data_IF_487166382484
#
_entry.id   IF_487166382484
#
_cell.length_a   1.000
_cell.length_b   1.000
_cell.length_c   1.000
_cell.angle_alpha   90.00
_cell.angle_beta   90.00
_cell.angle_gamma   90.00
#
_symmetry.space_group_name_H-M   'P 1'
#
loop_
_entity.id
_entity.type
_entity.pdbx_description
1 polymer ?
#
# COMPACT_ATOMS: atom_id res chain seq x y z
N UNK A 1 15.37 -17.40 -3.41
CA UNK A 1 14.79 -16.48 -2.31
C UNK A 1 13.34 -16.95 -2.21
N UNK A 2 12.83 -17.39 -1.27
CA UNK A 2 11.06 -17.42 -1.24
C UNK A 2 10.70 -15.88 -0.56
N UNK A 3 10.33 -14.85 -1.53
CA UNK A 3 9.87 -13.87 -1.22
C UNK A 3 11.03 -13.00 -0.57
N UNK A 4 10.75 -11.72 -1.08
CA UNK A 4 11.93 -10.46 -1.45
C UNK A 4 13.30 -11.07 -2.10
N UNK A 5 14.00 -10.54 -2.06
CA UNK A 5 14.99 -9.81 -3.10
C UNK A 5 15.38 -9.18 -3.81
N UNK A 6 14.09 -8.75 -4.03
CA UNK A 6 14.42 -7.12 -5.37
C UNK A 6 14.94 -5.90 -4.10
N UNK A 7 16.35 -5.61 -4.86
CA UNK A 7 16.94 -4.27 -4.76
C UNK A 7 16.40 -3.29 -5.74
N UNK A 8 15.85 -2.30 -4.98
CA UNK A 8 15.40 -1.05 -5.64
C UNK A 8 15.40 0.03 -4.78
N UNK A 9 15.05 1.08 -5.40
CA UNK A 9 15.02 2.23 -4.63
C UNK A 9 13.99 2.49 -3.99
N UNK A 10 13.91 3.60 -3.00
CA UNK A 10 12.63 4.02 -2.17
C UNK A 10 11.75 4.77 -2.83
N UNK A 11 12.59 5.51 -4.13
CA UNK A 11 11.71 6.38 -5.29
C UNK A 11 10.86 5.41 -6.45
N UNK A 12 11.69 4.47 -6.71
CA UNK A 12 10.94 3.10 -7.42
C UNK A 12 9.82 2.51 -6.90
N UNK A 13 10.14 2.08 -5.56
CA UNK A 13 9.03 1.95 -4.63
C UNK A 13 7.41 2.77 -4.88
N UNK A 14 8.17 3.92 -4.88
CA UNK A 14 7.21 5.27 -4.67
C UNK A 14 6.56 5.14 -6.02
N UNK A 15 7.01 4.60 -7.36
CA UNK A 15 6.61 5.20 -8.35
C UNK A 15 5.46 3.33 -8.83
N UNK A 16 5.93 2.01 -7.69
CA UNK A 16 5.06 1.32 -8.19
C UNK A 16 4.05 1.66 -7.47
N UNK A 17 4.06 2.12 -6.22
CA UNK A 17 2.52 2.52 -5.12
C UNK A 17 1.53 3.67 -5.94
N UNK A 18 2.55 4.36 -6.92
CA UNK A 18 1.83 4.95 -7.77
C UNK A 18 0.70 4.76 -8.66
N UNK A 19 1.63 3.21 -9.33
CA UNK A 19 1.43 2.96 -10.58
C UNK A 19 -0.08 2.20 -9.85
N UNK A 20 -0.38 1.48 -8.81
CA UNK A 20 -1.40 0.59 -8.05
C UNK A 20 -2.16 2.02 -7.87
N UNK A 21 -1.99 2.83 -7.38
CA UNK A 21 -3.14 3.93 -6.93
C UNK A 21 -3.69 4.73 -8.39
N UNK A 22 -2.72 5.04 -9.55
CA UNK A 22 -3.50 5.08 -10.85
C UNK A 22 -4.09 3.78 -11.32
N UNK A 23 -4.21 2.74 -10.61
CA UNK A 23 -4.99 1.39 -11.27
C UNK A 23 -4.62 1.17 -12.24
N UNK A 24 -2.63 1.04 -12.61
CA UNK A 24 -2.23 0.53 -13.78
C UNK A 24 -1.60 0.99 -14.84
N UNK A 25 -2.40 2.82 -14.65
CA UNK A 25 -2.45 3.59 -15.59
C UNK A 25 -1.06 4.18 -14.98
N UNK A 26 0.00 4.51 -16.48
CA UNK A 26 1.48 5.26 -16.04
C UNK A 26 1.87 6.13 -17.36
N UNK A 27 1.28 7.78 -17.54
CA UNK A 27 1.71 8.39 -18.90
C UNK A 27 1.04 7.97 -19.33
N UNK A 28 -0.55 8.07 -19.48
CA UNK A 28 -1.62 8.04 -20.33
C UNK A 28 -1.53 6.68 -21.03
N UNK A 29 -0.71 5.75 -20.27
CA UNK A 29 -0.85 3.62 -20.83
C UNK A 29 -1.01 2.89 -19.41
N UNK A 30 -1.91 2.16 -20.14
CA UNK A 30 -2.05 0.83 -19.09
C UNK A 30 -0.98 0.51 -19.29
N UNK A 31 -0.61 -0.14 -18.36
CA UNK A 31 0.97 -0.73 -17.79
C UNK A 31 0.35 -2.10 -17.18
N UNK A 32 -0.64 -2.00 -16.17
CA UNK A 32 -1.02 -3.38 -15.70
C UNK A 32 -2.65 -3.59 -16.14
N UNK A 33 -3.24 -4.24 -16.69
CA UNK A 33 -4.61 -3.76 -16.65
C UNK A 33 -5.85 -3.45 -15.38
N UNK A 34 -6.60 -2.72 -15.19
CA UNK A 34 -7.35 -2.17 -14.49
C UNK A 34 -7.96 -3.19 -13.92
N UNK A 35 -8.41 -3.91 -14.15
CA UNK A 35 -9.55 -5.16 -13.81
C UNK A 35 -8.22 -6.00 -12.73
N UNK A 36 -7.25 -6.13 -13.39
CA UNK A 36 -5.96 -7.15 -12.78
C UNK A 36 -5.82 -6.08 -11.33
N UNK A 37 -5.45 -5.18 -11.03
CA UNK A 37 -5.42 -4.20 -10.03
C UNK A 37 -6.82 -4.65 -8.98
N UNK A 38 -8.15 -4.38 -9.61
CA UNK A 38 -9.18 -4.45 -8.64
C UNK A 38 -8.97 -5.86 -8.06
N UNK A 39 -8.64 -7.31 -9.00
CA UNK A 39 -8.45 -8.45 -8.58
C UNK A 39 -7.59 -8.16 -7.45
N UNK A 40 -6.35 -7.78 -7.59
CA UNK A 40 -5.40 -7.49 -6.66
C UNK A 40 -5.67 -7.35 -5.42
N UNK A 41 -6.80 -6.38 -5.32
CA UNK A 41 -7.01 -5.71 -4.13
C UNK A 41 -8.46 -6.15 -3.54
N UNK A 42 -8.88 -7.41 -4.40
CA UNK A 42 -10.29 -8.25 -3.53
C UNK A 42 -9.93 -9.04 -2.63
N UNK A 43 -10.25 -8.94 -1.42
CA UNK A 43 -10.14 -10.05 -0.65
C UNK A 43 -10.41 -11.50 -0.63
N UNK A 44 -8.75 -12.05 -0.53
CA UNK A 44 -9.28 -13.86 -0.74
C UNK A 44 -10.16 -14.42 0.12
N UNK A 45 -10.43 -15.64 0.15
CA UNK A 45 -12.00 -16.42 0.63
C UNK A 45 -11.31 -16.80 2.14
N UNK A 46 -9.90 -16.46 2.63
CA UNK A 46 -9.25 -17.21 3.62
C UNK A 46 -8.87 -16.07 4.54
N UNK A 47 -8.84 -14.58 4.07
CA UNK A 47 -8.60 -13.59 4.84
C UNK A 47 -8.99 -12.07 4.35
N UNK A 48 -9.74 -11.41 4.78
CA UNK A 48 -10.43 -10.34 4.62
C UNK A 48 -9.65 -8.92 4.94
N UNK A 49 -8.22 -9.18 5.06
CA UNK A 49 -7.59 -8.30 4.77
C UNK A 49 -6.10 -8.94 3.99
N UNK A 50 -6.56 -9.73 2.94
CA UNK A 50 -5.27 -9.75 1.84
C UNK A 50 -6.01 -9.96 0.59
N UNK A 51 -5.30 -9.92 -0.15
CA UNK A 51 -6.02 -9.71 -1.79
C UNK A 51 -4.45 -10.61 -2.17
N UNK A 52 -3.87 -10.37 -3.63
CA UNK A 52 -2.94 -10.42 -4.46
C UNK A 52 -2.05 -10.22 -3.82
N UNK A 53 -0.83 -10.28 -3.09
CA UNK A 53 0.08 -9.45 -2.64
C UNK A 53 0.57 -8.26 -1.52
N UNK A 54 -1.53 -8.01 -1.79
CA UNK A 54 -1.55 -6.37 -1.24
C UNK A 54 -2.40 -6.86 0.39
N UNK A 55 -2.12 -6.10 1.06
CA UNK A 55 -2.61 -6.22 2.66
C UNK A 55 -3.77 -4.44 2.17
N UNK A 56 -4.73 -5.20 3.00
CA UNK A 56 -6.17 -4.55 2.84
C UNK A 56 -6.37 -3.96 4.47
N UNK A 57 -6.84 -2.24 3.96
CA UNK A 57 -6.86 -2.06 5.73
C UNK A 57 -8.38 -2.01 5.88
N UNK A 58 -8.97 -3.26 6.07
CA UNK A 58 -10.09 -3.36 6.94
C UNK A 58 -9.98 -2.57 8.36
N UNK A 59 -11.54 -1.42 8.36
CA UNK A 59 -11.49 -0.59 9.50
C UNK A 59 -11.46 -1.49 10.67
N UNK A 60 -12.06 -2.54 10.90
CA UNK A 60 -12.00 -3.65 11.98
C UNK A 60 -10.81 -4.42 12.55
N UNK A 61 -10.03 -5.07 11.42
CA UNK A 61 -8.46 -5.30 11.25
C UNK A 61 -7.39 -5.15 10.66
N UNK A 62 -7.81 -4.10 9.76
CA UNK A 62 -6.41 -3.46 9.08
C UNK A 62 -5.64 -2.89 10.19
N UNK A 63 -4.31 -2.78 9.89
CA UNK A 63 -2.97 -2.52 10.23
C UNK A 63 -3.32 -0.68 10.68
N UNK A 64 -4.22 -0.13 10.55
CA UNK A 64 -4.03 1.26 10.11
C UNK A 64 -5.54 1.93 10.44
N UNK A 65 -5.91 1.94 11.94
CA UNK A 65 -7.04 2.22 11.96
C UNK A 65 -7.66 3.35 12.13
N UNK A 66 -6.25 4.63 11.69
CA UNK A 66 -6.99 6.06 11.49
C UNK A 66 -7.32 5.87 10.22
N UNK A 67 -6.76 5.34 9.14
CA UNK A 67 -6.56 5.51 7.57
C UNK A 67 -8.03 4.95 7.20
N UNK A 68 -8.24 5.73 6.25
CA UNK A 68 -9.18 4.95 5.13
C UNK A 68 -9.51 3.51 5.47
N UNK A 69 -10.55 2.83 4.73
CA UNK A 69 -10.62 1.39 4.53
C UNK A 69 -10.31 0.82 3.67
N UNK A 70 -10.70 2.02 2.32
CA UNK A 70 -9.77 1.72 1.16
C UNK A 70 -8.17 1.89 0.77
N UNK A 71 -7.45 1.81 1.85
CA UNK A 71 -6.04 2.25 1.59
C UNK A 71 -5.66 0.60 1.48
N UNK A 72 -4.43 0.52 1.27
CA UNK A 72 -3.41 -0.65 1.02
C UNK A 72 -2.47 -0.41 0.89
N UNK A 73 -1.91 -2.06 1.55
CA UNK A 73 -0.46 -1.60 1.38
C UNK A 73 0.65 -3.11 0.89
N UNK A 74 1.67 -2.66 0.57
CA UNK A 74 2.93 -4.09 0.83
C UNK A 74 3.65 -4.14 1.85
N UNK A 75 4.19 -4.81 2.08
CA UNK A 75 4.96 -4.77 3.51
C UNK A 75 6.06 -6.34 3.55
N UNK A 76 7.35 -5.91 4.00
CA UNK A 76 8.48 -6.85 3.58
C UNK A 76 8.79 -6.54 4.80
N UNK A 77 9.89 -7.71 4.86
CA UNK A 77 11.19 -7.82 6.05
C UNK A 77 11.56 -6.84 6.06
N UNK A 78 11.78 -6.49 7.67
CA UNK A 78 12.71 -5.37 8.09
C UNK A 78 11.29 -4.20 7.86
N UNK A 79 10.37 -4.18 8.01
CA UNK A 79 9.13 -3.45 7.81
C UNK A 79 8.89 -2.56 6.40
N UNK A 80 10.17 -2.73 5.76
CA UNK A 80 9.76 -2.20 4.16
C UNK A 80 8.11 -2.13 3.66
N UNK A 81 7.52 -0.70 3.52
CA UNK A 81 5.83 -0.21 3.39
C UNK A 81 5.91 0.29 2.13
N UNK A 82 5.09 0.11 1.23
CA UNK A 82 4.36 0.89 0.29
C UNK A 82 3.11 0.56 0.47
N UNK A 83 2.37 1.90 1.33
CA UNK A 83 1.53 2.15 1.45
C UNK A 83 0.51 3.16 0.32
N UNK A 84 -0.54 2.95 0.32
CA UNK A 84 -1.37 3.64 -0.67
C UNK A 84 -3.01 4.25 -0.15
N UNK A 85 -3.02 5.26 -0.24
CA UNK A 85 -4.51 5.70 0.10
C UNK A 85 -5.28 6.67 -1.21
N UNK A 86 -6.05 5.79 -1.67
CA UNK A 86 -7.07 6.34 -3.09
C UNK A 86 -7.35 7.54 -2.42
N UNK A 87 -8.20 7.74 -1.43
CA UNK A 87 -8.78 9.04 -1.15
C UNK A 87 -8.50 10.12 -0.46
N UNK A 88 -6.96 9.97 0.25
CA UNK A 88 -6.04 11.13 0.05
C UNK A 88 -5.01 11.40 -1.32
N UNK A 89 -5.04 10.50 -2.45
CA UNK A 89 -4.15 10.45 -3.49
C UNK A 89 -2.63 10.89 -3.01
N UNK A 90 -2.41 9.35 -1.54
CA UNK A 90 -1.29 9.66 -1.46
C UNK A 90 -0.73 7.89 -1.63
N UNK A 91 0.84 7.97 -1.43
CA UNK A 91 1.89 7.34 -1.77
C UNK A 91 2.54 7.48 -0.07
N UNK A 92 2.98 6.71 0.23
CA UNK A 92 4.00 6.61 1.10
C UNK A 92 5.22 5.16 1.10
N UNK A 93 6.12 5.08 1.17
CA UNK A 93 7.57 4.62 1.25
C UNK A 93 7.69 4.62 2.10
N UNK A 94 8.15 3.66 3.42
CA UNK A 94 9.13 3.91 4.75
C UNK A 94 9.61 2.12 4.54
N UNK A 95 11.13 2.56 5.17
CA UNK A 95 11.89 1.13 4.89
C UNK A 95 12.26 1.56 6.99
N UNK A 96 13.43 0.05 7.10
CA UNK A 96 13.34 -0.34 8.43
C UNK A 96 12.73 0.64 9.74
N UNK A 97 11.08 0.87 9.36
CA UNK A 97 10.60 1.18 10.61
C UNK A 97 10.49 0.62 11.66
N UNK A 98 10.23 0.70 12.86
CA UNK A 98 9.53 -0.29 13.99
C UNK A 98 8.01 -0.66 13.50
N UNK A 99 7.81 -1.62 13.38
CA UNK A 99 6.14 -2.11 13.07
C UNK A 99 5.30 -1.68 13.98
N UNK A 100 5.30 -1.72 15.15
CA UNK A 100 4.18 -0.65 15.95
C UNK A 100 4.10 1.06 16.02
N UNK A 101 5.37 1.01 15.48
CA UNK A 101 5.18 2.93 15.25
C UNK A 101 4.58 3.15 13.68
N UNK A 102 4.65 2.30 13.06
CA UNK A 102 4.30 1.99 11.64
C UNK A 102 2.94 3.08 11.68
N UNK A 103 1.96 2.73 12.34
CA UNK A 103 0.31 3.21 12.58
C UNK A 103 0.28 4.94 12.68
N UNK A 104 1.28 5.00 13.65
CA UNK A 104 1.40 6.22 14.09
C UNK A 104 2.36 7.31 13.30
N UNK A 105 3.04 6.65 12.63
CA UNK A 105 3.73 7.08 11.56
C UNK A 105 3.03 7.99 10.21
N UNK A 106 1.91 6.30 9.61
CA UNK A 106 0.90 7.11 8.73
C UNK A 106 0.25 8.12 9.34
N UNK A 107 -0.49 7.88 10.85
CA UNK A 107 -1.61 8.88 10.86
C UNK A 107 -1.19 10.47 11.34
N UNK A 108 0.32 10.05 11.17
CA UNK A 108 0.94 12.13 11.50
C UNK A 108 1.04 12.35 10.21
N UNK A 109 1.17 11.23 9.06
CA UNK A 109 1.22 12.03 7.70
C UNK A 109 -0.01 12.26 7.34
N UNK A 110 -1.01 11.49 7.45
CA UNK A 110 -2.24 11.62 7.34
C UNK A 110 -2.96 13.49 7.85
N UNK A 111 -2.44 13.52 9.12
CA UNK A 111 -2.51 14.68 9.87
C UNK A 111 -1.80 16.02 9.21
N UNK A 112 -1.18 15.74 8.40
CA UNK A 112 -0.52 16.71 7.66
C UNK A 112 -1.01 17.32 6.68
N UNK A 113 -1.82 16.48 5.72
CA UNK A 113 -2.63 16.93 4.54
C UNK A 113 -3.56 17.38 4.88
N UNK A 114 -4.36 17.13 6.07
CA UNK A 114 -5.61 17.57 6.26
C UNK A 114 -6.16 19.32 6.52
N UNK A 115 -4.53 19.70 7.05
CA UNK A 115 -4.55 21.07 6.79
C UNK A 115 -4.31 21.91 5.65
#
# INVERSE_FOLDING_TARGET
>A
HWGGGLWISSLDHARVGQLMLNKGWWNGREIIPEKWVDECLTPCPLSPIYGYLWWLNDAKNGMFPGAPSSAFYAMGVGTQIIYIDPENELVIVARWIEKDKMPDFVNMVLASIEN
#
